data_IF_548981173215
#
_entry.id   IF_548981173215
#
_cell.length_a   1.000
_cell.length_b   1.000
_cell.length_c   1.000
_cell.angle_alpha   90.00
_cell.angle_beta   90.00
_cell.angle_gamma   90.00
#
_symmetry.space_group_name_H-M   'P 1'
#
loop_
_entity.id
_entity.type
_entity.pdbx_description
1 polymer ?
#
# COMPACT_ATOMS: atom_id res chain seq x y z
N UNK A 1 -38.77 -44.18 -1.38
CA UNK A 1 -37.52 -43.40 -1.04
C UNK A 1 -38.03 -42.05 0.13
N UNK A 2 -37.31 -42.08 1.27
CA UNK A 2 -37.46 -41.69 2.01
C UNK A 2 -36.46 -40.15 1.92
N UNK A 3 -37.59 -39.34 1.36
CA UNK A 3 -36.06 -37.90 1.29
C UNK A 3 -36.39 -37.34 2.46
N UNK A 4 -34.78 -37.46 3.35
CA UNK A 4 -34.13 -36.67 4.89
C UNK A 4 -34.63 -35.25 4.12
N UNK A 5 -34.89 -34.30 4.50
CA UNK A 5 -34.96 -32.97 4.55
C UNK A 5 -33.64 -32.36 5.52
N UNK A 6 -32.63 -32.13 5.10
CA UNK A 6 -31.38 -31.31 6.16
C UNK A 6 -32.01 -30.34 6.21
N UNK A 7 -32.79 -30.20 7.43
CA UNK A 7 -33.22 -28.81 7.55
C UNK A 7 -32.21 -28.12 8.41
N UNK A 8 -31.05 -27.98 8.61
CA UNK A 8 -29.75 -27.58 9.20
C UNK A 8 -28.54 -28.23 9.47
N UNK A 9 -27.84 -27.67 8.30
CA UNK A 9 -26.31 -27.75 8.51
C UNK A 9 -25.82 -26.89 9.77
N UNK A 10 -25.02 -27.65 10.77
CA UNK A 10 -24.06 -26.58 11.75
C UNK A 10 -22.64 -26.26 11.27
N UNK A 11 -21.80 -25.93 11.71
CA UNK A 11 -20.38 -26.12 11.33
C UNK A 11 -20.21 -26.97 12.00
N UNK A 12 -20.19 -27.62 13.05
CA UNK A 12 -19.68 -29.51 12.99
C UNK A 12 -20.14 -30.22 12.66
N UNK A 13 -21.16 -30.19 11.66
CA UNK A 13 -21.32 -31.01 10.72
C UNK A 13 -20.50 -31.35 8.97
N UNK A 14 -19.58 -30.15 9.25
CA UNK A 14 -18.92 -29.56 7.62
C UNK A 14 -17.62 -30.73 8.51
N UNK A 15 -17.62 -30.94 8.83
CA UNK A 15 -15.74 -31.85 9.19
C UNK A 15 -14.74 -30.86 8.69
N UNK A 16 -15.04 -29.37 8.81
CA UNK A 16 -13.94 -28.65 8.81
C UNK A 16 -13.53 -28.11 10.07
N UNK A 17 -12.39 -27.48 10.24
CA UNK A 17 -12.09 -26.87 11.52
C UNK A 17 -12.06 -25.25 11.20
N UNK A 18 -12.97 -24.47 12.10
CA UNK A 18 -13.26 -23.04 11.77
C UNK A 18 -11.75 -22.22 12.05
N UNK A 19 -10.92 -21.91 11.33
CA UNK A 19 -10.14 -20.60 11.47
C UNK A 19 -10.96 -19.07 11.45
N UNK A 20 -9.97 -18.31 12.33
CA UNK A 20 -10.59 -16.97 12.31
C UNK A 20 -9.95 -16.07 10.91
N UNK A 21 -11.10 -15.64 10.51
CA UNK A 21 -10.64 -15.09 8.78
C UNK A 21 -10.68 -15.49 7.64
N UNK A 22 -10.35 -17.01 7.83
CA UNK A 22 -10.39 -17.65 6.85
C UNK A 22 -11.68 -17.94 6.01
N UNK A 23 -12.13 -18.05 5.12
CA UNK A 23 -13.23 -18.70 3.93
C UNK A 23 -13.04 -20.03 3.90
N UNK A 24 -14.63 -20.33 3.90
CA UNK A 24 -14.92 -22.33 3.64
C UNK A 24 -14.86 -22.05 1.65
N UNK A 25 -14.15 -23.46 1.36
CA UNK A 25 -14.08 -23.45 -0.05
C UNK A 25 -14.28 -24.90 -0.29
N UNK A 26 -14.24 -25.26 -1.26
CA UNK A 26 -14.19 -26.58 -1.48
C UNK A 26 -12.56 -26.59 -2.17
N UNK A 27 -11.84 -28.09 -1.80
CA UNK A 27 -10.51 -28.25 -2.06
C UNK A 27 -10.24 -28.47 -3.57
N UNK A 28 -9.17 -28.50 -3.93
CA UNK A 28 -8.68 -28.88 -5.28
C UNK A 28 -9.69 -29.89 -6.47
N UNK A 29 -10.13 -30.74 -5.40
CA UNK A 29 -10.78 -31.68 -6.21
C UNK A 29 -11.97 -31.76 -6.04
N UNK A 30 -12.66 -30.40 -5.22
CA UNK A 30 -14.35 -30.29 -5.29
C UNK A 30 -15.23 -31.53 -4.57
N UNK A 31 -14.39 -32.09 -3.90
CA UNK A 31 -15.15 -33.28 -3.43
C UNK A 31 -15.30 -33.20 -1.62
N UNK A 32 -14.70 -32.20 -0.98
CA UNK A 32 -14.57 -31.90 0.47
C UNK A 32 -14.20 -30.26 0.44
N UNK A 33 -14.76 -29.84 1.73
CA UNK A 33 -14.47 -28.30 2.36
C UNK A 33 -13.27 -28.36 2.91
N UNK A 34 -12.66 -27.18 3.12
CA UNK A 34 -11.65 -27.11 3.36
C UNK A 34 -11.34 -25.22 3.93
N UNK A 35 -10.86 -25.16 4.85
CA UNK A 35 -10.67 -23.13 5.19
C UNK A 35 -9.15 -22.98 4.51
N UNK A 36 -9.25 -21.78 4.46
CA UNK A 36 -8.25 -21.19 3.28
C UNK A 36 -8.67 -20.77 2.30
N UNK A 37 -9.67 -22.18 1.32
CA UNK A 37 -9.84 -22.25 0.28
C UNK A 37 -10.75 -21.36 -0.24
N UNK A 38 -10.39 -20.39 -1.43
CA UNK A 38 -11.21 -19.25 -2.05
C UNK A 38 -10.87 -18.19 -1.58
N UNK A 39 -9.50 -17.95 -0.99
CA UNK A 39 -9.08 -16.37 -0.27
C UNK A 39 -8.93 -15.63 -1.56
N UNK A 40 -10.03 -14.47 -1.62
CA UNK A 40 -9.83 -13.29 -2.74
C UNK A 40 -8.70 -13.30 -3.19
N UNK A 41 -8.82 -12.17 -4.36
CA UNK A 41 -7.41 -12.12 -5.30
C UNK A 41 -6.14 -11.32 -4.19
N UNK A 42 -7.15 -10.49 -3.51
CA UNK A 42 -6.81 -9.69 -2.30
C UNK A 42 -6.60 -10.68 -1.10
N UNK A 43 -5.31 -10.54 -0.48
CA UNK A 43 -5.02 -11.27 1.20
C UNK A 43 -4.55 -10.23 2.27
N UNK A 44 -5.19 -10.42 2.78
CA UNK A 44 -4.68 -9.31 4.09
C UNK A 44 -3.61 -9.70 4.62
N UNK A 45 -2.52 -9.00 4.68
CA UNK A 45 -1.34 -9.08 5.36
C UNK A 45 -1.14 -8.67 6.90
N UNK A 46 -0.94 -7.24 6.78
CA UNK A 46 -0.77 -6.45 8.15
C UNK A 46 -1.51 -4.78 8.05
N UNK A 47 -1.65 -4.17 9.07
CA UNK A 47 -2.44 -3.00 9.29
C UNK A 47 -1.37 -2.18 9.91
N UNK A 48 -1.25 -0.76 9.34
CA UNK A 48 -0.22 0.21 10.37
C UNK A 48 -1.71 1.06 10.78
N UNK A 49 -1.86 1.35 11.79
CA UNK A 49 -3.08 2.36 12.24
C UNK A 49 -2.06 3.16 12.96
N UNK A 50 -2.17 4.82 12.46
CA UNK A 50 -1.39 5.94 13.59
C UNK A 50 -2.18 5.75 14.78
N UNK A 51 -1.49 5.63 16.01
CA UNK A 51 -1.73 6.33 17.02
C UNK A 51 -1.83 8.12 17.78
N UNK A 52 -1.36 8.72 16.75
CA UNK A 52 -1.46 10.12 16.54
C UNK A 52 0.82 10.59 17.01
N UNK A 53 1.62 9.82 16.91
CA UNK A 53 2.79 10.48 16.92
C UNK A 53 3.97 9.07 16.38
N UNK A 54 3.62 8.93 15.59
CA UNK A 54 4.29 7.99 14.70
C UNK A 54 5.24 8.53 13.50
N UNK A 55 6.67 8.23 13.75
CA UNK A 55 7.49 9.07 12.62
C UNK A 55 7.60 8.18 11.42
N UNK A 56 7.27 6.49 11.19
CA UNK A 56 6.99 5.86 10.12
C UNK A 56 6.11 4.78 10.33
N UNK A 57 6.02 4.56 9.39
CA UNK A 57 5.04 3.38 8.96
C UNK A 57 5.81 2.10 8.67
N UNK A 58 5.90 1.12 8.61
CA UNK A 58 6.96 0.09 8.62
C UNK A 58 6.35 -0.99 8.29
N UNK A 59 6.67 -1.81 7.36
CA UNK A 59 6.13 -3.03 6.81
C UNK A 59 7.30 -4.11 6.56
N UNK A 60 7.60 -5.10 7.08
CA UNK A 60 8.67 -5.82 6.74
C UNK A 60 7.81 -7.93 6.08
N UNK A 61 6.54 -7.69 6.17
CA UNK A 61 5.98 -9.11 5.78
C UNK A 61 6.13 -8.99 4.30
N UNK A 62 7.06 -9.08 3.51
CA UNK A 62 7.55 -9.22 2.05
C UNK A 62 8.08 -10.12 1.25
N UNK A 63 7.81 -10.89 1.18
CA UNK A 63 8.80 -12.25 0.90
C UNK A 63 7.87 -12.63 -0.58
N UNK A 64 8.42 -14.03 -1.26
CA UNK A 64 7.97 -14.44 -1.82
C UNK A 64 6.61 -15.54 -2.10
N UNK A 65 5.55 -15.27 -0.91
CA UNK A 65 4.49 -15.79 -1.37
C UNK A 65 3.64 -15.02 -2.39
N UNK A 66 3.63 -13.68 -2.46
CA UNK A 66 2.92 -12.73 -3.55
C UNK A 66 3.97 -12.61 -4.67
N UNK A 67 3.43 -12.28 -5.70
CA UNK A 67 4.21 -11.83 -6.54
C UNK A 67 3.88 -10.23 -6.58
N UNK A 68 2.83 -9.50 -6.16
CA UNK A 68 2.43 -8.60 -6.20
C UNK A 68 1.51 -8.33 -4.71
N UNK A 69 2.09 -6.69 -4.12
CA UNK A 69 2.16 -6.35 -2.81
C UNK A 69 1.06 -5.14 -3.30
N UNK A 70 0.20 -4.55 -2.50
CA UNK A 70 -0.53 -3.52 -2.55
C UNK A 70 -0.75 -2.63 -1.03
N UNK A 71 -0.42 -1.41 -0.78
CA UNK A 71 -0.44 -0.73 0.12
C UNK A 71 -1.57 0.24 0.06
N UNK A 72 -2.60 -0.51 0.52
CA UNK A 72 -4.02 1.08 0.73
C UNK A 72 -3.81 2.17 1.58
N UNK A 73 -3.83 2.97 0.81
CA UNK A 73 -3.22 4.38 2.01
C UNK A 73 -4.92 5.22 2.29
N UNK A 74 -5.01 5.38 3.51
CA UNK A 74 -6.44 5.77 3.70
C UNK A 74 -6.45 7.15 5.38
N UNK A 75 -6.73 7.90 4.66
CA UNK A 75 -6.45 9.30 5.33
C UNK A 75 -5.33 9.38 6.40
N UNK A 76 -4.56 9.15 5.42
CA UNK A 76 -3.15 9.67 6.47
C UNK A 76 -3.10 11.22 6.24
N UNK A 77 -2.65 11.66 7.68
CA UNK A 77 -2.66 12.72 7.96
C UNK A 77 -1.09 13.48 8.83
N UNK A 78 -0.67 14.44 8.43
CA UNK A 78 0.66 14.98 8.50
C UNK A 78 0.54 15.76 10.32
N UNK A 79 1.31 15.48 11.15
CA UNK A 79 1.47 16.68 12.03
C UNK A 79 1.84 18.22 11.03
N UNK A 80 2.79 17.99 10.75
CA UNK A 80 3.07 19.47 10.25
C UNK A 80 2.71 20.42 8.74
N UNK A 81 2.35 21.16 8.48
CA UNK A 81 1.88 21.43 7.93
C UNK A 81 2.96 21.67 6.14
N UNK A 82 2.03 21.51 5.53
CA UNK A 82 2.74 21.71 4.09
C UNK A 82 4.30 20.49 3.70
N UNK A 83 3.47 19.46 4.30
CA UNK A 83 5.45 18.57 4.27
C UNK A 83 4.45 17.66 3.29
N UNK A 84 5.90 16.20 3.17
CA UNK A 84 5.42 15.69 2.15
C UNK A 84 4.98 14.12 2.53
N UNK A 85 4.82 13.43 1.77
CA UNK A 85 4.23 11.82 2.44
C UNK A 85 5.48 10.98 0.78
N UNK A 86 6.58 10.34 1.74
CA UNK A 86 7.62 9.78 1.52
C UNK A 86 7.30 8.02 1.61
N UNK A 87 8.12 7.57 0.62
CA UNK A 87 8.20 6.03 0.68
C UNK A 87 9.97 5.07 0.34
N UNK A 88 10.24 4.62 1.52
CA UNK A 88 11.68 3.93 0.93
C UNK A 88 11.54 2.80 0.97
N UNK A 89 12.12 2.21 0.87
CA UNK A 89 12.57 0.25 0.31
C UNK A 89 13.71 -0.48 1.02
N UNK A 90 13.27 -1.60 1.94
CA UNK A 90 14.33 -2.37 2.08
C UNK A 90 14.94 -3.23 1.59
N UNK A 91 16.62 -3.92 0.94
CA UNK A 91 16.85 -4.79 0.11
C UNK A 91 18.05 -5.50 0.94
N UNK A 92 17.16 -6.34 1.89
CA UNK A 92 17.82 -7.27 3.00
C UNK A 92 18.95 -6.58 3.45
N UNK A 93 19.02 -5.37 3.62
CA UNK A 93 20.02 -4.81 4.87
C UNK A 93 18.80 -4.40 5.93
N UNK A 94 19.65 -3.86 7.11
CA UNK A 94 18.71 -3.00 7.81
C UNK A 94 18.21 -1.44 7.46
N UNK A 95 18.86 -0.99 6.46
CA UNK A 95 18.13 0.37 5.86
C UNK A 95 16.99 0.35 4.83
N UNK A 96 16.37 1.49 5.41
CA UNK A 96 15.33 1.58 4.05
C UNK A 96 16.34 2.59 2.71
N UNK A 97 17.20 1.68 1.66
CA UNK A 97 17.66 2.87 0.93
C UNK A 97 17.84 1.52 -0.23
N UNK A 98 17.44 1.13 -0.80
CA UNK A 98 17.43 0.23 -2.10
C UNK A 98 17.59 1.83 -2.78
N UNK A 99 18.36 1.62 -3.73
CA UNK A 99 18.62 2.28 -5.20
C UNK A 99 17.51 2.42 -6.03
N UNK A 100 16.73 3.72 -6.56
CA UNK A 100 15.92 3.99 -7.40
C UNK A 100 15.84 5.07 -8.48
N UNK A 101 15.15 4.50 -9.50
CA UNK A 101 14.78 5.55 -10.56
C UNK A 101 13.49 5.49 -10.74
N UNK A 102 12.81 6.65 -10.90
CA UNK A 102 11.76 6.99 -10.82
C UNK A 102 10.93 8.21 -11.90
N UNK A 103 9.72 8.30 -12.31
CA UNK A 103 9.25 9.31 -12.87
C UNK A 103 7.81 9.75 -11.94
N UNK A 104 7.34 11.74 -12.25
CA UNK A 104 6.25 11.31 -12.01
C UNK A 104 5.22 12.85 -12.80
N UNK A 105 4.35 12.74 -12.27
CA UNK A 105 3.43 13.86 -12.79
C UNK A 105 2.47 13.81 -12.14
N UNK A 106 1.89 14.66 -11.40
CA UNK A 106 0.40 15.39 -10.96
C UNK A 106 -0.44 16.15 -11.79
N UNK A 107 -1.76 16.02 -11.40
CA UNK A 107 -2.85 17.06 -12.18
C UNK A 107 -3.53 17.44 -10.70
N UNK A 108 -3.27 18.88 -11.00
CA UNK A 108 -4.49 19.69 -9.34
C UNK A 108 -5.27 20.12 -10.05
N UNK A 109 -6.40 20.81 -9.02
CA UNK A 109 -7.57 22.28 -8.96
C UNK A 109 -7.65 22.53 -7.99
N UNK A 110 -7.67 23.62 -8.08
CA UNK A 110 -8.08 24.77 -6.78
C UNK A 110 -9.50 24.72 -6.54
N UNK A 111 -9.67 24.62 -5.48
CA UNK A 111 -11.14 24.65 -5.01
C UNK A 111 -11.78 26.05 -5.53
N UNK A 112 -11.43 27.33 -5.77
CA UNK A 112 -12.06 27.97 -5.44
C UNK A 112 -11.99 28.11 -7.61
N UNK A 113 -11.66 27.52 -8.37
CA UNK A 113 -11.91 27.29 -9.72
C UNK A 113 -10.95 28.36 -10.16
N UNK A 114 -9.69 28.98 -9.58
CA UNK A 114 -8.94 29.59 -10.40
C UNK A 114 -7.53 28.98 -10.99
N UNK A 115 -7.48 28.20 -10.90
CA UNK A 115 -6.46 27.03 -11.10
C UNK A 115 -6.58 25.88 -11.52
N UNK A 116 -6.14 25.21 -12.72
CA UNK A 116 -5.86 24.31 -12.99
C UNK A 116 -4.67 23.65 -13.79
N UNK A 117 -3.78 22.57 -13.47
CA UNK A 117 -2.66 22.06 -14.28
C UNK A 117 -2.53 20.40 -14.64
N UNK A 118 -1.93 20.20 -15.43
CA UNK A 118 -1.11 18.68 -15.34
C UNK A 118 0.31 19.14 -15.69
N UNK A 119 1.18 18.42 -15.08
CA UNK A 119 2.24 18.59 -15.46
C UNK A 119 3.63 17.51 -15.71
N UNK A 120 5.00 17.65 -15.34
CA UNK A 120 5.70 16.02 -14.96
C UNK A 120 6.25 17.18 -13.53
N UNK A 121 6.33 16.21 -12.50
CA UNK A 121 7.08 16.40 -11.18
C UNK A 121 8.60 16.12 -10.98
N UNK A 122 9.01 16.94 -11.40
CA UNK A 122 11.08 17.08 -11.43
C UNK A 122 11.27 16.48 -9.78
N UNK A 123 10.87 16.94 -8.92
CA UNK A 123 10.93 16.51 -7.04
C UNK A 123 10.50 14.91 -7.09
N UNK A 124 9.96 14.35 -8.04
CA UNK A 124 9.24 12.87 -8.12
C UNK A 124 9.86 12.01 -8.77
N UNK A 125 10.58 12.64 -9.87
CA UNK A 125 11.66 11.72 -10.58
C UNK A 125 12.87 11.45 -9.94
N UNK A 126 13.05 10.50 -9.48
CA UNK A 126 14.82 10.27 -8.96
C UNK A 126 15.27 9.75 -9.53
N UNK A 127 16.79 9.72 -9.98
CA UNK A 127 18.12 9.36 -10.80
C UNK A 127 19.58 8.56 -10.44
N UNK A 128 18.91 7.22 -9.86
CA UNK A 128 19.91 6.06 -9.08
C UNK A 128 19.81 6.83 -7.93
N UNK A 129 19.32 6.86 -7.14
CA UNK A 129 19.44 7.40 -5.53
C UNK A 129 19.06 6.39 -5.03
N UNK A 130 19.83 6.69 -3.23
CA UNK A 130 18.87 6.32 -2.68
C UNK A 130 17.88 6.43 -1.61
N UNK A 131 17.98 7.93 -1.80
CA UNK A 131 16.92 8.72 -1.40
C UNK A 131 15.24 8.73 -1.17
N UNK A 132 14.71 8.72 -0.41
CA UNK A 132 13.52 8.59 0.00
C UNK A 132 12.51 8.97 -1.47
N UNK A 133 11.52 8.41 -1.96
CA UNK A 133 10.91 8.69 -2.86
C UNK A 133 9.41 9.52 -2.36
N UNK A 134 9.36 10.76 -2.97
CA UNK A 134 8.18 11.67 -2.57
C UNK A 134 6.77 10.93 -3.39
N UNK A 135 5.89 10.62 -2.80
CA UNK A 135 4.59 10.33 -3.06
C UNK A 135 3.40 11.13 -3.19
N UNK A 136 3.40 12.21 -2.17
CA UNK A 136 2.89 13.35 -2.51
C UNK A 136 3.24 14.31 -1.51
N UNK A 137 3.07 15.81 -1.88
CA UNK A 137 3.72 16.84 -1.93
C UNK A 137 2.83 18.23 -1.03
N UNK A 138 3.89 19.06 -0.61
CA UNK A 138 2.77 19.74 0.52
C UNK A 138 1.19 19.79 0.71
N UNK A 139 1.33 19.00 1.74
CA UNK A 139 0.10 17.98 2.33
C UNK A 139 0.14 19.16 3.69
N UNK A 140 -1.15 19.61 3.42
CA UNK A 140 -1.59 20.74 4.43
C UNK A 140 -1.86 19.53 5.75
N UNK A 141 -1.84 20.32 7.11
CA UNK A 141 -2.60 19.45 8.48
C UNK A 141 -3.92 20.29 9.09
N UNK A 142 -4.49 20.58 8.38
CA UNK A 142 -5.93 21.07 8.43
C UNK A 142 -7.22 19.86 8.67
N UNK A 143 -8.00 19.59 9.18
CA UNK A 143 -8.83 18.16 9.17
C UNK A 143 -9.55 17.79 8.25
N UNK A 144 -9.48 18.88 6.50
CA UNK A 144 -10.19 18.50 5.61
C UNK A 144 -8.74 17.93 4.43
N UNK A 145 -7.64 18.02 5.08
CA UNK A 145 -6.32 17.53 4.84
C UNK A 145 -5.87 16.61 4.93
N UNK A 146 -5.64 15.82 3.44
CA UNK A 146 -5.24 14.34 4.19
C UNK A 146 -4.88 13.59 2.34
N UNK A 147 -4.38 12.12 2.66
CA UNK A 147 -3.76 11.89 1.48
C UNK A 147 -5.02 10.09 1.56
N UNK A 148 -5.35 9.66 0.44
CA UNK A 148 -5.44 8.65 0.16
C UNK A 148 -5.15 8.35 -1.25
N UNK A 149 -5.12 6.54 -1.37
CA UNK A 149 -4.30 6.04 -2.68
C UNK A 149 -4.07 5.15 -2.49
N UNK A 150 -3.24 4.48 -3.38
CA UNK A 150 -2.25 3.58 -3.34
C UNK A 150 -0.74 3.13 -4.08
N UNK A 151 -0.42 2.51 -3.35
CA UNK A 151 1.03 1.73 -3.56
C UNK A 151 1.45 0.52 -4.22
N UNK A 152 1.57 0.47 -5.64
CA UNK A 152 1.45 -1.45 -6.11
C UNK A 152 3.40 -1.78 -6.13
N UNK A 153 3.59 -2.28 -5.65
CA UNK A 153 4.96 -3.33 -5.69
C UNK A 153 5.17 -4.83 -6.65
N UNK A 154 5.80 -4.56 -7.46
CA UNK A 154 5.77 -6.19 -8.14
C UNK A 154 6.79 -6.27 -8.12
N UNK A 155 6.31 -8.20 -7.73
CA UNK A 155 7.46 -9.16 -7.65
C UNK A 155 8.92 -8.53 -6.85
N UNK A 156 8.50 -8.32 -5.68
CA UNK A 156 9.74 -7.95 -4.44
C UNK A 156 10.54 -8.71 -4.72
N UNK A 157 10.61 -10.39 -4.33
CA UNK A 157 11.32 -10.74 -4.31
C UNK A 157 12.38 -11.85 -5.11
N UNK A 158 12.45 -10.95 -6.22
CA UNK A 158 13.29 -10.84 -7.72
C UNK A 158 14.19 -10.84 -6.97
N UNK A 159 15.73 -11.71 -7.48
CA UNK A 159 17.09 -11.95 -7.22
C UNK A 159 17.52 -11.75 -8.69
N UNK A 160 16.87 -11.55 -9.90
CA UNK A 160 17.38 -11.29 -11.34
C UNK A 160 16.66 -9.78 -11.77
N UNK A 161 15.82 -9.55 -11.49
CA UNK A 161 14.52 -8.47 -12.05
C UNK A 161 14.61 -7.58 -11.27
N UNK A 162 15.00 -6.05 -11.61
CA UNK A 162 14.29 -4.65 -10.97
C UNK A 162 12.75 -4.90 -10.25
N UNK A 163 12.59 -4.30 -9.41
CA UNK A 163 11.30 -4.52 -8.76
C UNK A 163 10.69 -2.73 -9.15
N UNK A 164 9.57 -3.01 -9.93
CA UNK A 164 8.87 -2.13 -10.00
C UNK A 164 7.84 -1.78 -9.15
N UNK A 165 7.22 -0.14 -9.20
CA UNK A 165 6.11 0.40 -8.37
C UNK A 165 5.84 1.17 -9.29
N UNK A 166 4.51 1.25 -8.25
CA UNK A 166 3.33 2.02 -8.72
C UNK A 166 2.13 3.25 -7.79
N UNK A 167 2.37 4.20 -7.89
CA UNK A 167 2.00 4.74 -6.72
C UNK A 167 0.87 5.94 -7.13
N UNK A 168 -0.16 5.82 -7.06
CA UNK A 168 -1.35 7.11 -6.76
C UNK A 168 -1.90 7.72 -5.89
N UNK A 169 -2.08 8.81 -5.53
CA UNK A 169 -2.13 9.61 -4.53
C UNK A 169 -3.08 10.87 -4.69
N UNK A 170 -3.97 10.47 -4.01
CA UNK A 170 -4.84 12.08 -3.96
C UNK A 170 -4.85 12.51 -2.90
N UNK A 171 -4.62 13.97 -3.07
CA UNK A 171 -4.47 14.75 -1.14
C UNK A 171 -4.57 16.07 -1.66
N UNK A 172 -5.26 16.83 -0.41
CA UNK A 172 -5.51 18.04 -0.27
C UNK A 172 -4.17 18.75 0.14
N UNK A 173 -3.72 20.18 -0.56
CA UNK A 173 -2.44 20.72 0.33
C UNK A 173 -3.26 21.35 0.98
N UNK A 174 -2.06 22.26 1.34
CA UNK A 174 -2.04 23.74 2.27
C UNK A 174 -2.19 24.59 1.56
N UNK A 175 -2.61 24.63 0.55
CA UNK A 175 -3.32 26.39 -0.65
C UNK A 175 -4.42 25.80 -1.09
N UNK A 176 -5.59 24.67 -0.49
CA UNK A 176 -6.74 24.78 -0.69
C UNK A 176 -7.04 23.99 -2.75
N UNK A 177 -5.27 22.85 -2.91
CA UNK A 177 -5.39 22.46 -4.30
C UNK A 177 -5.92 20.80 -3.91
N UNK A 178 -6.66 20.35 -4.60
CA UNK A 178 -7.18 19.17 -4.77
C UNK A 178 -6.09 18.58 -5.95
N UNK A 179 -5.08 17.81 -5.42
CA UNK A 179 -3.74 17.25 -6.06
C UNK A 179 -3.99 15.59 -6.31
N UNK A 180 -3.75 15.36 -7.45
CA UNK A 180 -3.74 13.87 -7.82
C UNK A 180 -2.45 13.39 -8.50
N UNK A 181 -1.79 12.95 -7.77
CA UNK A 181 0.33 12.50 -8.01
C UNK A 181 0.62 11.23 -8.45
N UNK A 182 1.05 10.90 -9.31
CA UNK A 182 1.42 9.91 -9.82
C UNK A 182 2.92 9.30 -10.05
N UNK A 183 3.77 8.32 -9.61
CA UNK A 183 4.79 8.29 -9.10
C UNK A 183 4.68 6.63 -9.82
N UNK A 184 5.91 6.56 -10.56
CA UNK A 184 6.21 4.83 -10.97
C UNK A 184 7.89 5.04 -11.11
N UNK A 185 7.95 3.62 -10.79
CA UNK A 185 9.21 3.72 -10.78
C UNK A 185 10.09 2.00 -10.44
N UNK A 186 11.04 2.20 -10.40
CA UNK A 186 11.66 0.71 -9.77
C UNK A 186 13.29 0.79 -9.13
N UNK A 187 13.05 -0.25 -8.22
CA UNK A 187 14.42 0.04 -7.45
C UNK A 187 15.18 -1.30 -8.20
N UNK A 188 16.37 -0.37 -8.48
CA UNK A 188 17.61 -0.97 -9.46
C UNK A 188 18.46 -1.69 -8.78
N UNK A 189 17.88 -2.83 -7.89
CA UNK A 189 18.58 -3.77 -6.69
C UNK A 189 18.62 -5.03 -7.46
N UNK A 190 19.84 -6.31 -7.07
CA UNK A 190 19.53 -7.13 -7.41
C UNK A 190 18.56 -7.99 -6.50
N UNK A 191 19.23 -7.90 -4.99
CA UNK A 191 18.56 -8.15 -3.57
C UNK A 191 17.17 -8.03 -3.75
N UNK A 192 16.45 -8.78 -2.83
CA UNK A 192 15.08 -8.64 -3.32
C UNK A 192 14.58 -7.29 -2.56
N UNK A 193 13.58 -6.86 -2.05
CA UNK A 193 12.79 -5.91 -1.31
C UNK A 193 12.34 -6.78 -0.72
N UNK A 194 12.50 -6.72 1.02
CA UNK A 194 11.88 -7.24 2.22
C UNK A 194 11.15 -6.70 2.88
N UNK A 195 11.30 -5.36 2.85
CA UNK A 195 10.68 -3.83 3.51
C UNK A 195 10.06 -3.27 3.18
N UNK A 196 8.98 -2.14 3.00
CA UNK A 196 8.52 -0.75 3.23
C UNK A 196 8.72 0.03 4.04
N UNK A 197 8.76 1.39 4.17
CA UNK A 197 8.75 2.20 5.06
C UNK A 197 8.12 3.51 4.09
N UNK A 198 7.05 4.21 4.73
CA UNK A 198 6.43 5.26 4.65
C UNK A 198 6.70 6.22 6.20
N UNK A 199 7.11 7.70 5.77
CA UNK A 199 7.14 8.60 6.35
C UNK A 199 6.38 10.13 5.97
N UNK A 200 6.49 11.10 6.96
CA UNK A 200 6.86 12.48 6.84
C UNK A 200 7.88 12.74 6.13
N UNK A 201 8.16 14.03 5.38
CA UNK A 201 9.23 14.56 5.52
C UNK A 201 10.08 15.29 5.88
N UNK A 202 8.98 15.83 7.50
CA UNK A 202 8.90 16.38 8.53
C UNK A 202 7.62 16.18 9.44
N UNK A 203 7.72 16.41 10.66
CA UNK A 203 6.77 16.02 11.77
C UNK A 203 6.61 14.33 11.57
N UNK A 204 5.39 13.91 12.11
CA UNK A 204 4.89 12.54 12.30
C UNK A 204 3.57 12.33 11.40
N UNK A 205 3.42 10.73 11.38
CA UNK A 205 2.17 10.65 10.51
C UNK A 205 1.13 11.00 12.32
N UNK A 206 -0.05 11.68 12.10
CA UNK A 206 -0.99 11.84 13.16
C UNK A 206 -1.96 11.16 12.91
N UNK A 207 -2.43 10.61 11.98
CA UNK A 207 -3.19 10.07 11.54
C UNK A 207 -3.29 9.26 10.14
N UNK A 208 -4.71 7.91 10.37
CA UNK A 208 -4.86 7.39 8.73
C UNK A 208 -4.36 6.09 9.04
N UNK A 209 -4.76 5.57 7.98
CA UNK A 209 -4.29 3.75 8.26
C UNK A 209 -3.39 3.30 6.83
N UNK A 210 -2.46 2.97 6.96
CA UNK A 210 -2.06 1.94 5.59
C UNK A 210 -2.54 0.64 5.72
N UNK A 211 -2.75 -0.11 4.77
CA UNK A 211 -3.11 -1.96 4.98
C UNK A 211 -2.21 -2.61 3.83
N UNK A 212 -1.65 -3.62 4.00
CA UNK A 212 -0.46 -4.46 3.00
C UNK A 212 -2.00 -5.74 3.16
N UNK A 213 -1.71 -5.99 1.69
CA UNK A 213 -2.48 -6.71 1.09
C UNK A 213 -1.32 -7.46 0.14
N UNK A 214 -1.62 -8.97 -0.27
CA UNK A 214 -0.52 -9.75 -1.39
C UNK A 214 -2.11 -10.09 -2.41
N UNK A 215 -1.51 -10.06 -3.42
CA UNK A 215 -2.01 -9.91 -4.73
C UNK A 215 -1.82 -11.92 -5.26
N UNK A 216 -3.00 -12.61 -5.47
CA UNK A 216 -2.98 -13.84 -5.62
C UNK A 216 -2.94 -13.98 -7.82
#
# INVERSE_FOLDING_TARGET
>A
GFIMAISKLNFNSLNVTPAANEAIGFDSGADDLETGAGGGSMVFISKFTSDGSDATATFTNIDSTYKEYIFIIKNIHPETDGTQFTVNFRDGSTAYDATKTSSGFNAYHLEDGSASALGYDSDAGLAQVTGVQRVAWNIGNENDENIGGYLHLFNPSSTTFVKHYISQMQHNNNNSYSNNQYVAGYCNVTAAIDGVQFKMASGEIQGGTITLYGIN
#
